data_IF_420690055455
#
_entry.id   IF_420690055455
#
_cell.length_a   1.000
_cell.length_b   1.000
_cell.length_c   1.000
_cell.angle_alpha   90.00
_cell.angle_beta   90.00
_cell.angle_gamma   90.00
#
_symmetry.space_group_name_H-M   'P 1'
#
loop_
_entity.id
_entity.type
_entity.pdbx_description
1 polymer ?
#
# COMPACT_ATOMS: atom_id res chain seq x y z
N UNK A 1 -34.10 9.85 15.71
CA UNK A 1 -35.09 9.36 14.10
C UNK A 1 -36.43 8.79 15.22
N UNK A 2 -37.58 9.58 14.13
CA UNK A 2 -39.02 9.03 14.80
C UNK A 2 -38.85 7.63 13.71
N UNK A 3 -39.27 6.32 13.94
CA UNK A 3 -39.13 4.93 13.06
C UNK A 3 -40.26 5.13 11.90
N UNK A 4 -41.26 5.61 11.98
CA UNK A 4 -42.14 6.04 10.95
C UNK A 4 -41.51 6.50 9.27
N UNK A 5 -40.48 7.45 9.00
CA UNK A 5 -39.90 7.94 8.14
C UNK A 5 -38.81 7.58 7.50
N UNK A 6 -38.41 6.28 7.62
CA UNK A 6 -37.21 5.35 7.05
C UNK A 6 -37.77 4.81 5.72
N UNK A 7 -37.04 4.69 4.92
CA UNK A 7 -37.30 3.68 3.40
C UNK A 7 -36.94 2.53 4.55
N UNK A 8 -37.52 1.47 3.43
CA UNK A 8 -37.38 0.54 3.54
C UNK A 8 -36.08 -0.48 3.86
N UNK A 9 -34.80 -0.17 2.44
CA UNK A 9 -34.06 0.01 2.24
C UNK A 9 -32.62 0.19 3.43
N UNK A 10 -33.48 0.95 4.02
CA UNK A 10 -32.49 1.87 4.89
C UNK A 10 -33.08 1.49 6.49
N UNK A 11 -33.95 0.98 6.79
CA UNK A 11 -34.35 0.18 8.17
C UNK A 11 -33.39 -0.60 8.75
N UNK A 12 -32.99 -1.86 8.17
CA UNK A 12 -31.78 -2.26 9.21
C UNK A 12 -30.68 -2.17 9.41
N UNK A 13 -30.13 -0.99 8.84
CA UNK A 13 -29.49 -0.42 9.10
C UNK A 13 -29.04 0.58 10.12
N UNK A 14 -30.19 1.53 10.12
CA UNK A 14 -30.54 2.40 11.14
C UNK A 14 -30.43 2.02 12.67
N UNK A 15 -31.44 0.46 12.57
CA UNK A 15 -31.39 -0.60 13.69
C UNK A 15 -29.83 -0.46 14.10
N UNK A 16 -28.64 -1.16 13.29
CA UNK A 16 -27.54 -1.29 13.92
C UNK A 16 -26.77 -0.08 14.09
N UNK A 17 -27.13 0.66 12.84
CA UNK A 17 -26.42 2.15 14.04
C UNK A 17 -27.23 2.82 14.92
N UNK A 18 -28.64 2.46 15.49
CA UNK A 18 -28.42 2.86 16.71
C UNK A 18 -27.48 3.11 18.13
N UNK A 19 -27.27 1.36 17.84
CA UNK A 19 -26.20 1.34 19.39
C UNK A 19 -25.20 1.86 19.47
N UNK A 20 -24.90 2.72 18.33
CA UNK A 20 -23.43 4.22 17.99
C UNK A 20 -24.17 5.57 18.45
N UNK A 21 -23.47 6.08 19.15
CA UNK A 21 -23.68 7.74 19.28
C UNK A 21 -22.36 8.87 18.05
N UNK A 22 -23.84 9.13 17.06
CA UNK A 22 -23.39 9.45 16.19
C UNK A 22 -24.32 10.45 15.52
N UNK A 23 -23.78 11.77 15.13
CA UNK A 23 -24.56 13.05 14.39
C UNK A 23 -24.21 12.43 12.61
N UNK A 24 -25.37 12.75 11.81
CA UNK A 24 -25.66 12.98 10.68
C UNK A 24 -25.45 14.16 10.29
N UNK A 25 -23.97 13.94 9.49
CA UNK A 25 -23.76 15.41 8.94
C UNK A 25 -23.23 15.49 7.43
N UNK A 26 -23.99 16.65 6.70
CA UNK A 26 -23.78 16.50 5.28
C UNK A 26 -22.18 16.88 5.01
N UNK A 27 -21.55 16.15 4.40
CA UNK A 27 -20.22 16.83 3.72
C UNK A 27 -19.82 16.45 2.32
N UNK A 28 -19.77 17.83 1.92
CA UNK A 28 -19.56 18.11 -0.18
C UNK A 28 -18.28 17.29 -0.34
N UNK A 29 -18.86 16.27 -1.23
CA UNK A 29 -17.23 15.24 -2.11
C UNK A 29 -15.88 15.55 -1.62
N UNK A 30 -15.57 17.64 -1.97
CA UNK A 30 -14.58 18.09 -1.78
C UNK A 30 -13.79 17.45 -0.29
N UNK A 31 -14.69 17.73 0.39
CA UNK A 31 -14.52 17.11 2.01
C UNK A 31 -14.04 15.51 1.83
N UNK A 32 -14.36 14.59 0.77
CA UNK A 32 -14.53 13.29 1.09
C UNK A 32 -13.47 13.12 0.38
N UNK A 33 -12.48 13.69 0.09
CA UNK A 33 -11.24 12.98 -0.75
C UNK A 33 -10.56 11.42 -0.05
N UNK A 34 -10.45 11.53 0.99
CA UNK A 34 -10.11 10.60 1.86
C UNK A 34 -10.92 9.54 1.18
N UNK A 35 -11.85 9.19 2.08
CA UNK A 35 -13.02 8.47 1.75
C UNK A 35 -13.07 7.85 0.25
N UNK A 36 -13.48 8.79 -0.73
CA UNK A 36 -13.39 8.63 -2.10
C UNK A 36 -11.66 7.64 -2.46
N UNK A 37 -11.11 7.92 -2.03
CA UNK A 37 -9.48 7.43 -2.30
C UNK A 37 -9.45 6.21 -1.88
N UNK A 38 -10.29 5.73 -0.68
CA UNK A 38 -9.87 4.64 -0.15
C UNK A 38 -10.96 3.98 -0.92
N UNK A 39 -12.06 4.21 -1.20
CA UNK A 39 -13.56 2.95 -2.01
C UNK A 39 -12.96 2.99 -3.10
N UNK A 40 -11.83 3.89 -3.68
CA UNK A 40 -11.66 3.47 -5.60
C UNK A 40 -10.50 2.31 -4.98
N UNK A 41 -9.36 2.60 -4.21
CA UNK A 41 -8.11 2.04 -4.23
C UNK A 41 -8.11 1.52 -3.03
N UNK A 42 -9.18 0.27 -2.61
CA UNK A 42 -9.30 -0.64 -1.23
C UNK A 42 -8.21 -1.56 -0.48
N UNK A 43 -7.41 -1.96 -1.84
CA UNK A 43 -5.70 -2.70 -1.92
C UNK A 43 -4.40 -1.94 -1.28
N UNK A 44 -4.65 -0.22 -1.17
CA UNK A 44 -3.54 0.31 -1.29
C UNK A 44 -2.81 0.15 0.20
N UNK A 45 -4.32 -0.37 1.34
CA UNK A 45 -3.87 -0.30 2.58
C UNK A 45 -3.18 -1.76 3.39
N UNK A 46 -3.80 -2.74 2.90
CA UNK A 46 -2.75 -4.50 3.43
C UNK A 46 -1.80 -4.70 2.18
N UNK A 47 -1.58 -4.24 1.06
CA UNK A 47 -0.60 -4.63 0.56
C UNK A 47 0.77 -4.14 0.44
N UNK A 48 0.98 -2.98 1.00
CA UNK A 48 2.47 -2.39 1.43
C UNK A 48 3.68 -3.46 1.45
N UNK A 49 2.61 -4.01 3.49
CA UNK A 49 3.65 -4.71 4.37
C UNK A 49 3.93 -5.99 3.27
N UNK A 50 3.07 -6.07 2.97
CA UNK A 50 3.71 -7.92 2.14
C UNK A 50 4.26 -8.04 1.20
N UNK A 51 4.08 -6.99 0.13
CA UNK A 51 5.07 -6.57 -1.22
C UNK A 51 6.51 -6.22 -0.39
N UNK A 52 6.68 -5.58 0.24
CA UNK A 52 8.02 -5.36 0.78
C UNK A 52 8.66 -6.07 1.61
N UNK A 53 8.22 -7.34 2.26
CA UNK A 53 8.28 -8.70 3.16
C UNK A 53 9.05 -9.45 2.29
N UNK A 54 8.43 -10.03 1.19
CA UNK A 54 8.62 -11.07 -0.12
C UNK A 54 9.41 -9.88 -0.69
N UNK A 55 9.43 -9.02 -1.12
CA UNK A 55 10.84 -8.43 -1.58
C UNK A 55 12.37 -9.03 -0.37
N UNK A 56 11.95 -8.44 0.47
CA UNK A 56 12.96 -8.74 1.38
C UNK A 56 13.75 -9.94 1.64
N UNK A 57 12.83 -10.73 1.42
CA UNK A 57 12.92 -12.42 1.34
C UNK A 57 13.35 -12.89 0.01
N UNK A 58 13.30 -12.56 -0.96
CA UNK A 58 13.80 -12.59 -2.61
C UNK A 58 15.06 -12.29 -2.62
N UNK A 59 15.30 -11.16 -2.00
CA UNK A 59 16.74 -10.32 -1.85
C UNK A 59 17.36 -11.23 -1.47
N UNK A 60 17.46 -12.04 -0.33
CA UNK A 60 18.34 -12.94 1.06
C UNK A 60 18.50 -13.57 0.15
N UNK A 61 17.43 -14.51 -0.59
CA UNK A 61 17.71 -16.01 -1.35
C UNK A 61 18.39 -15.66 -2.50
N UNK A 62 18.52 -14.45 -3.53
CA UNK A 62 19.24 -13.87 -4.29
C UNK A 62 20.89 -13.93 -3.80
N UNK A 63 21.73 -15.00 -4.82
CA UNK A 63 23.29 -14.76 -3.90
C UNK A 63 23.66 -13.51 -5.17
N UNK A 64 23.01 -13.05 -6.35
CA UNK A 64 23.58 -11.46 -6.80
C UNK A 64 23.76 -10.60 -5.91
N UNK A 65 22.49 -10.20 -5.10
CA UNK A 65 22.14 -9.23 -4.28
C UNK A 65 22.71 -9.50 -2.70
N UNK A 66 22.74 -10.55 -2.62
CA UNK A 66 23.21 -11.09 -1.00
C UNK A 66 24.89 -10.37 -1.26
N UNK A 67 25.67 -10.54 -2.24
CA UNK A 67 27.15 -10.07 -2.08
C UNK A 67 27.26 -8.53 -2.32
N UNK A 68 26.67 -7.67 -2.99
CA UNK A 68 26.68 -5.97 -2.88
C UNK A 68 26.11 -5.87 -1.19
N UNK A 69 24.74 -6.31 -0.92
CA UNK A 69 24.44 -6.64 0.58
C UNK A 69 25.74 -6.53 2.05
N UNK A 70 26.21 -7.37 1.17
CA UNK A 70 27.10 -8.04 2.63
C UNK A 70 28.30 -6.93 2.11
N UNK A 71 28.67 -6.74 1.05
CA UNK A 71 29.51 -5.37 0.61
C UNK A 71 29.58 -4.05 1.20
N UNK A 72 28.52 -3.70 0.84
CA UNK A 72 27.49 -2.52 1.70
C UNK A 72 27.98 -2.36 3.44
N UNK A 73 27.54 -3.50 4.10
CA UNK A 73 27.52 -3.97 5.36
C UNK A 73 29.34 -3.34 5.97
N UNK A 74 30.42 -3.65 5.22
CA UNK A 74 31.54 -3.25 5.47
C UNK A 74 32.19 -2.09 4.80
N UNK A 75 32.17 -1.44 3.37
CA UNK A 75 32.46 -0.67 3.17
C UNK A 75 30.73 0.32 2.32
N UNK A 76 30.30 1.01 3.08
CA UNK A 76 29.25 2.42 2.27
C UNK A 76 29.80 2.67 1.22
N UNK A 77 29.06 2.13 0.21
CA UNK A 77 28.82 2.84 -1.38
C UNK A 77 27.98 3.35 -1.35
N UNK A 78 28.49 4.72 -2.09
CA UNK A 78 27.60 6.21 -2.33
C UNK A 78 26.18 5.90 -3.14
N UNK A 79 26.27 4.86 -3.92
CA UNK A 79 25.58 4.61 -5.01
C UNK A 79 24.14 3.45 -4.59
N UNK A 80 24.79 2.59 -3.06
CA UNK A 80 23.48 1.87 -3.14
C UNK A 80 23.75 1.59 -1.11
N UNK A 81 22.33 1.69 -0.75
CA UNK A 81 22.47 1.89 0.60
C UNK A 81 21.38 0.98 1.40
N UNK A 82 21.19 0.13 2.66
CA UNK A 82 20.07 -0.38 2.98
C UNK A 82 19.33 0.66 3.88
N UNK A 83 17.81 0.23 3.62
CA UNK A 83 16.37 0.90 4.51
C UNK A 83 15.83 -0.32 5.49
N UNK A 84 15.48 -0.35 6.05
CA UNK A 84 14.87 -1.54 6.89
C UNK A 84 15.24 -2.71 6.32
N UNK A 85 16.78 -3.01 6.59
CA UNK A 85 17.12 -4.59 6.12
C UNK A 85 16.89 -4.51 4.42
N UNK A 86 16.19 -3.67 3.52
CA UNK A 86 16.23 -3.82 1.83
C UNK A 86 16.86 -3.15 1.63
N UNK A 87 17.56 -3.50 0.49
CA UNK A 87 18.09 -2.59 -0.41
C UNK A 87 18.06 -1.89 -1.43
N UNK A 88 18.70 -0.42 -1.80
CA UNK A 88 18.15 0.52 -2.24
C UNK A 88 19.55 0.77 -2.99
N UNK A 89 19.38 1.67 -4.07
CA UNK A 89 19.91 2.10 -5.22
C UNK A 89 19.81 3.77 -5.16
N UNK A 90 20.86 4.40 -5.21
CA UNK A 90 20.40 5.96 -5.37
C UNK A 90 20.95 6.01 -6.97
N UNK A 91 19.95 6.52 -7.62
CA UNK A 91 20.30 7.12 -9.09
C UNK A 91 19.30 8.43 -9.26
N UNK A 92 20.32 9.50 -9.38
CA UNK A 92 20.06 10.74 -10.06
C UNK A 92 19.18 11.14 -8.60
N UNK A 93 19.42 11.43 -7.69
CA UNK A 93 18.92 11.77 -6.23
C UNK A 93 17.57 11.29 -6.03
N UNK A 94 17.60 9.87 -6.91
CA UNK A 94 16.30 9.12 -6.31
C UNK A 94 16.23 7.83 -5.60
N UNK A 95 15.92 7.60 -4.31
CA UNK A 95 15.83 5.97 -3.93
C UNK A 95 14.97 5.33 -4.71
N UNK A 96 16.00 4.41 -5.40
CA UNK A 96 15.19 2.79 -6.33
C UNK A 96 15.36 2.07 -5.57
N UNK A 97 14.31 1.03 -5.10
CA UNK A 97 13.67 -0.37 -4.52
C UNK A 97 15.14 -1.08 -5.61
N UNK A 98 15.79 -2.42 -4.95
CA UNK A 98 16.31 -3.43 -6.44
C UNK A 98 15.51 -4.58 -5.84
N UNK A 99 14.99 -4.59 -7.13
CA UNK A 99 14.08 -5.77 -7.07
C UNK A 99 14.62 -7.16 -8.38
N UNK A 100 14.71 -8.31 -7.33
CA UNK A 100 15.31 -9.70 -7.53
C UNK A 100 14.38 -9.62 -9.10
N UNK A 101 15.24 -10.16 -9.97
CA UNK A 101 15.11 -10.13 -11.52
C UNK A 101 14.00 -11.15 -11.67
N UNK A 102 13.60 -12.32 -10.41
CA UNK A 102 12.44 -13.24 -10.95
C UNK A 102 11.43 -12.85 -10.03
N UNK A 103 11.50 -11.85 -9.42
CA UNK A 103 10.21 -11.04 -8.74
C UNK A 103 9.83 -9.52 -9.71
N UNK A 104 10.69 -9.47 -10.74
CA UNK A 104 10.33 -8.16 -11.45
C UNK A 104 8.97 -8.02 -12.10
N UNK A 105 9.28 -9.51 -12.94
CA UNK A 105 7.55 -9.89 -13.91
C UNK A 105 6.60 -10.14 -13.22
N UNK A 106 6.53 -10.34 -11.72
CA UNK A 106 5.00 -10.30 -10.55
C UNK A 106 4.26 -8.83 -10.61
N UNK A 107 5.72 -8.22 -10.20
CA UNK A 107 5.30 -6.77 -9.36
C UNK A 107 4.34 -6.21 -11.00
N UNK A 108 5.64 -5.95 -11.81
CA UNK A 108 5.28 -5.40 -13.62
C UNK A 108 3.88 -5.57 -13.51
N UNK A 109 3.31 -7.03 -13.47
CA UNK A 109 1.96 -8.05 -13.94
C UNK A 109 0.77 -6.99 -12.61
N UNK A 110 1.40 -6.86 -11.37
CA UNK A 110 0.63 -6.44 -10.00
C UNK A 110 0.30 -5.15 -10.66
N UNK A 111 1.34 -4.23 -10.68
CA UNK A 111 0.82 -3.06 -11.37
C UNK A 111 0.16 -2.32 -12.36
N UNK A 112 0.10 -3.46 -13.18
CA UNK A 112 -0.06 -2.76 -14.44
C UNK A 112 -1.81 -3.37 -14.75
N UNK A 113 -1.53 -4.27 -13.99
CA UNK A 113 -2.74 -5.17 -14.08
C UNK A 113 -4.15 -4.48 -13.38
N UNK A 114 -3.75 -3.64 -12.43
CA UNK A 114 -4.05 -2.82 -11.48
C UNK A 114 -4.28 -1.64 -12.44
N UNK A 115 -5.04 -1.35 -13.87
CA UNK A 115 -5.01 0.19 -14.47
C UNK A 115 -5.40 1.18 -13.04
N UNK A 116 -4.93 1.90 -12.88
CA UNK A 116 -4.57 3.43 -12.34
C UNK A 116 -6.02 3.86 -12.74
N UNK A 117 -7.23 3.68 -11.73
CA UNK A 117 -8.56 3.79 -11.93
C UNK A 117 -8.15 5.09 -11.69
N UNK A 118 -8.56 6.53 -12.58
CA UNK A 118 -8.32 7.66 -12.33
C UNK A 118 -9.78 8.37 -12.17
#
# INVERSE_FOLDING_TARGET
MHKKDLPAKIAPWALMLEEFDFEVCHKPGRQMKHADALSHYPIMMISSHDITQKIKDAQNKDEFISQPKSAIKITPSDEYFLKNEILYKLHKNSELLVVPEKMQREIVLHTHTRPFCF
#
